data_IF_439230470288
#
_entry.id   IF_439230470288
#
_cell.length_a   1.000
_cell.length_b   1.000
_cell.length_c   1.000
_cell.angle_alpha   90.00
_cell.angle_beta   90.00
_cell.angle_gamma   90.00
#
_symmetry.space_group_name_H-M   'P 1'
#
loop_
_entity.id
_entity.type
_entity.pdbx_description
1 polymer ?
#
# COMPACT_ATOMS: atom_id res chain seq x y z
N UNK A 1 10.84 -44.97 -4.37
CA UNK A 1 9.59 -43.79 -3.29
C UNK A 1 9.28 -42.69 -3.85
N UNK A 2 7.72 -43.20 -3.68
CA UNK A 2 6.59 -42.11 -4.63
C UNK A 2 6.96 -40.90 -3.49
N UNK A 3 6.27 -39.70 -4.04
CA UNK A 3 5.82 -38.74 -3.12
C UNK A 3 4.57 -38.74 -3.36
N UNK A 4 3.60 -38.54 -2.35
CA UNK A 4 2.35 -38.85 -2.66
C UNK A 4 1.97 -36.74 -2.23
N UNK A 5 1.68 -36.24 -3.49
CA UNK A 5 1.09 -34.92 -3.65
C UNK A 5 0.10 -34.52 -2.84
N UNK A 6 -0.44 -33.73 -2.09
CA UNK A 6 -1.44 -33.64 -1.29
C UNK A 6 -1.80 -31.94 -1.68
N UNK A 7 -2.87 -31.73 -2.88
CA UNK A 7 -3.34 -31.00 -3.16
C UNK A 7 -4.82 -30.38 -2.51
N UNK A 8 -4.45 -29.56 -1.23
CA UNK A 8 -5.97 -28.94 -0.96
C UNK A 8 -6.37 -28.19 -1.48
N UNK A 9 -7.47 -28.33 -2.07
CA UNK A 9 -7.79 -27.03 -3.02
C UNK A 9 -9.11 -26.32 -1.79
N UNK A 10 -8.98 -25.01 -1.58
CA UNK A 10 -10.15 -24.26 -0.16
C UNK A 10 -10.78 -24.03 -1.65
N UNK A 11 -11.88 -23.93 -1.32
CA UNK A 11 -12.96 -23.31 -2.82
C UNK A 11 -13.79 -22.18 -1.71
N UNK A 12 -13.56 -21.23 -2.34
CA UNK A 12 -14.04 -19.92 -1.53
C UNK A 12 -15.40 -19.61 -3.16
N UNK A 13 -16.82 -19.10 -2.34
CA UNK A 13 -17.91 -19.21 -2.91
C UNK A 13 -17.72 -17.51 -2.65
N UNK A 14 -18.17 -16.46 -4.38
CA UNK A 14 -18.30 -15.44 -4.08
C UNK A 14 -20.01 -15.10 -4.01
N UNK A 15 -19.80 -13.80 -3.37
CA UNK A 15 -21.20 -13.31 -2.81
C UNK A 15 -21.09 -11.86 -3.99
N UNK A 16 -22.60 -11.98 -4.12
CA UNK A 16 -22.73 -10.92 -4.71
C UNK A 16 -23.48 -9.71 -4.26
N UNK A 17 -23.10 -8.50 -5.75
CA UNK A 17 -23.64 -7.51 -5.14
C UNK A 17 -24.63 -6.37 -4.93
N UNK A 18 -25.05 -5.24 -4.54
CA UNK A 18 -25.91 -4.60 -4.45
C UNK A 18 -25.72 -2.68 -4.87
N UNK A 19 -25.69 -2.69 -5.47
CA UNK A 19 -25.75 -0.70 -5.75
C UNK A 19 -27.18 -0.09 -5.92
N UNK A 20 -27.18 0.66 -4.75
CA UNK A 20 -28.30 1.51 -4.68
C UNK A 20 -27.93 3.12 -4.79
N UNK A 21 -29.17 3.14 -5.87
CA UNK A 21 -28.57 4.40 -6.65
C UNK A 21 -30.11 4.81 -6.87
N UNK A 22 -30.39 5.67 -5.79
CA UNK A 22 -31.45 6.86 -6.22
C UNK A 22 -31.46 7.21 -4.73
N UNK A 23 -31.67 9.37 -5.05
CA UNK A 23 -32.41 10.13 -4.39
C UNK A 23 -32.67 11.06 -5.54
N UNK A 24 -33.70 11.91 -5.38
CA UNK A 24 -34.54 12.48 -7.07
C UNK A 24 -33.93 14.14 -6.94
N UNK A 25 -34.27 14.95 -7.72
CA UNK A 25 -33.91 15.97 -8.09
C UNK A 25 -35.58 16.80 -8.45
N UNK A 26 -35.94 17.98 -7.24
CA UNK A 26 -36.96 19.15 -7.99
C UNK A 26 -36.58 20.08 -7.21
N UNK A 27 -36.42 21.51 -7.79
CA UNK A 27 -37.24 22.62 -8.61
C UNK A 27 -38.24 22.72 -7.21
N UNK A 28 -38.28 24.32 -7.52
CA UNK A 28 -37.86 25.81 -7.96
C UNK A 28 -38.32 27.37 -7.03
N UNK A 29 -37.60 28.52 -7.92
CA UNK A 29 -38.79 29.59 -7.51
C UNK A 29 -38.70 30.27 -6.47
N UNK A 30 -37.45 31.62 -6.71
CA UNK A 30 -38.25 33.53 -6.66
C UNK A 30 -37.25 33.94 -7.02
N UNK A 31 -37.79 34.98 -8.05
CA UNK A 31 -37.29 36.25 -8.60
C UNK A 31 -38.10 37.33 -8.31
N UNK A 32 -37.85 39.14 -8.29
CA UNK A 32 -36.32 39.70 -8.92
C UNK A 32 -36.08 40.36 -7.48
N UNK A 33 -34.70 41.10 -7.46
CA UNK A 33 -34.73 42.56 -8.18
C UNK A 33 -33.14 42.75 -8.16
N UNK A 34 -33.08 43.67 -8.98
CA UNK A 34 -32.36 44.79 -10.18
C UNK A 34 -30.89 45.18 -9.46
N UNK A 35 -29.71 45.38 -10.13
CA UNK A 35 -28.55 46.31 -9.87
C UNK A 35 -27.49 45.27 -10.53
N UNK A 36 -27.00 45.72 -11.64
CA UNK A 36 -24.99 45.39 -11.81
C UNK A 36 -24.47 46.66 -11.68
N UNK A 37 -22.92 46.41 -11.50
CA UNK A 37 -21.85 46.96 -12.08
C UNK A 37 -20.60 45.25 -11.64
N UNK A 38 -19.71 45.65 -12.07
CA UNK A 38 -19.13 45.36 -13.51
C UNK A 38 -18.31 43.92 -13.58
N UNK A 39 -17.99 43.31 -14.96
CA UNK A 39 -17.35 42.29 -15.63
C UNK A 39 -16.28 42.09 -14.69
N UNK A 40 -16.36 40.95 -13.77
CA UNK A 40 -14.69 40.22 -13.71
C UNK A 40 -14.56 38.97 -14.58
N UNK A 41 -13.62 38.69 -15.10
CA UNK A 41 -13.30 37.87 -16.05
C UNK A 41 -13.00 36.20 -15.48
N UNK A 42 -13.89 35.53 -15.26
CA UNK A 42 -13.86 34.33 -14.91
C UNK A 42 -13.00 33.33 -15.74
N UNK A 43 -11.55 33.36 -15.09
CA UNK A 43 -10.69 32.15 -15.51
C UNK A 43 -11.16 31.24 -14.79
N UNK A 44 -11.80 30.01 -15.78
CA UNK A 44 -11.65 28.61 -15.58
C UNK A 44 -10.45 27.83 -15.07
N UNK A 45 -11.06 27.71 -13.48
CA UNK A 45 -10.10 26.91 -13.18
C UNK A 45 -9.80 25.39 -13.75
N UNK A 46 -8.91 25.16 -13.93
CA UNK A 46 -8.80 23.77 -14.29
C UNK A 46 -9.45 22.79 -13.08
N UNK A 47 -10.36 21.80 -13.40
CA UNK A 47 -10.62 20.61 -12.81
C UNK A 47 -9.92 19.33 -13.41
N UNK A 48 -9.48 19.19 -11.61
CA UNK A 48 -8.66 17.96 -11.71
C UNK A 48 -8.86 16.88 -12.20
N UNK A 49 -7.94 16.69 -14.16
CA UNK A 49 -8.65 14.97 -13.98
C UNK A 49 -8.01 13.87 -13.42
N UNK A 50 -8.69 13.39 -12.10
CA UNK A 50 -8.02 12.76 -11.38
C UNK A 50 -7.84 11.13 -12.21
N UNK A 51 -6.80 10.98 -13.03
CA UNK A 51 -6.33 9.92 -13.84
C UNK A 51 -5.47 9.48 -12.11
N UNK A 52 -6.45 8.83 -11.43
CA UNK A 52 -5.85 7.92 -10.44
C UNK A 52 -4.04 7.04 -10.43
N UNK A 53 -3.19 7.86 -11.34
CA UNK A 53 -1.84 7.55 -11.29
C UNK A 53 -1.66 7.97 -10.04
N UNK A 54 -1.99 7.12 -8.39
CA UNK A 54 -1.51 7.05 -7.35
C UNK A 54 -0.17 6.77 -7.24
N UNK A 55 0.38 8.23 -6.98
CA UNK A 55 2.02 7.88 -7.06
C UNK A 55 1.92 7.24 -5.58
N UNK A 56 2.63 6.00 -5.75
CA UNK A 56 2.69 4.81 -4.17
C UNK A 56 3.54 6.08 -3.33
N UNK A 57 2.61 6.17 -2.00
CA UNK A 57 3.12 6.65 -1.07
C UNK A 57 4.18 6.41 -0.21
N UNK A 58 5.15 7.85 0.14
CA UNK A 58 6.52 7.33 0.71
C UNK A 58 6.31 6.75 1.73
N UNK A 59 5.68 6.38 2.61
CA UNK A 59 4.88 5.73 3.59
C UNK A 59 5.43 4.72 3.94
N UNK A 60 6.24 4.19 5.06
CA UNK A 60 6.64 2.95 5.47
C UNK A 60 6.36 2.34 7.21
N UNK A 61 5.78 0.75 6.79
CA UNK A 61 5.67 0.57 8.28
C UNK A 61 7.11 -0.37 8.58
N UNK A 62 7.49 -0.04 9.70
CA UNK A 62 8.96 -0.60 11.20
C UNK A 62 7.79 -1.31 11.64
N UNK A 63 8.34 -2.73 12.15
CA UNK A 63 7.28 -3.95 12.44
C UNK A 63 8.38 -4.79 13.76
N UNK A 64 7.58 -5.09 14.40
CA UNK A 64 8.16 -6.22 14.84
C UNK A 64 7.33 -8.05 14.81
N UNK A 65 6.19 -7.87 14.86
CA UNK A 65 4.87 -7.97 14.75
C UNK A 65 4.58 -8.11 13.15
N UNK A 66 4.57 -9.12 12.14
CA UNK A 66 3.94 -9.36 11.12
C UNK A 66 2.89 -9.08 11.13
N UNK A 67 1.75 -9.55 11.93
CA UNK A 67 0.01 -9.51 12.06
C UNK A 67 -0.59 -8.47 12.18
N UNK A 68 0.41 -7.09 12.62
CA UNK A 68 -0.16 -6.18 12.95
C UNK A 68 0.26 -5.23 11.75
N UNK A 69 0.38 -5.63 10.90
CA UNK A 69 0.89 -4.85 9.10
C UNK A 69 -0.48 -4.51 8.46
N UNK A 70 -1.55 -5.62 8.69
CA UNK A 70 -2.81 -5.99 8.22
C UNK A 70 -3.50 -4.47 8.83
N UNK A 71 -3.22 -4.14 9.87
CA UNK A 71 -4.21 -2.96 10.49
C UNK A 71 -4.17 -1.73 8.95
N UNK A 72 -2.94 -1.81 8.71
CA UNK A 72 -2.81 -0.62 7.09
C UNK A 72 -2.81 -1.35 5.69
N UNK A 73 -3.67 -2.32 5.85
CA UNK A 73 -3.94 -3.17 4.73
C UNK A 73 -4.69 -2.35 3.44
N UNK A 74 -5.95 -1.24 3.98
CA UNK A 74 -6.37 -0.36 3.18
C UNK A 74 -6.04 1.16 2.71
N UNK A 75 -4.74 1.01 3.52
CA UNK A 75 -3.69 2.21 3.55
C UNK A 75 -3.43 2.63 2.45
N UNK A 76 -3.64 3.12 1.25
CA UNK A 76 -2.84 3.31 -0.23
C UNK A 76 -1.47 4.00 0.01
N UNK A 77 -1.39 4.97 1.18
CA UNK A 77 -0.16 5.84 1.68
C UNK A 77 1.02 5.12 2.06
N UNK A 78 0.66 4.02 2.34
CA UNK A 78 1.54 3.25 3.12
C UNK A 78 1.84 1.47 1.69
N UNK A 79 3.37 1.83 1.64
CA UNK A 79 3.94 1.04 0.23
C UNK A 79 4.76 0.10 0.80
N UNK A 80 5.15 0.35 1.75
CA UNK A 80 6.40 -0.68 1.82
C UNK A 80 6.48 -0.98 3.63
N UNK A 81 7.47 -2.02 3.51
CA UNK A 81 7.82 -2.17 5.61
C UNK A 81 9.11 -2.47 5.56
N UNK A 82 9.69 -2.68 6.96
CA UNK A 82 10.97 -3.60 7.09
C UNK A 82 10.35 -3.53 8.85
N UNK A 83 11.53 -4.34 9.28
CA UNK A 83 11.44 -4.98 10.86
C UNK A 83 13.15 -5.64 11.14
N UNK A 84 14.19 -4.52 10.63
CA UNK A 84 15.55 -4.58 11.41
C UNK A 84 16.01 -6.08 10.93
N UNK A 85 15.52 -6.74 10.05
CA UNK A 85 15.60 -7.96 9.35
C UNK A 85 16.40 -8.52 8.18
N UNK A 86 16.74 -9.59 7.84
CA UNK A 86 16.85 -9.53 6.31
C UNK A 86 15.80 -10.54 6.06
N UNK A 87 14.72 -10.82 6.99
CA UNK A 87 13.42 -11.60 6.34
C UNK A 87 12.27 -11.09 7.46
N UNK A 88 11.16 -11.21 6.47
CA UNK A 88 9.60 -10.50 6.90
C UNK A 88 8.81 -11.04 8.48
N UNK A 89 8.94 -12.44 8.81
CA UNK A 89 8.90 -12.99 9.92
C UNK A 89 7.69 -13.21 9.73
N UNK A 90 6.64 -13.46 8.95
CA UNK A 90 5.51 -13.55 8.77
C UNK A 90 5.12 -13.28 7.30
N UNK A 91 3.95 -13.25 6.74
CA UNK A 91 3.28 -12.36 5.77
C UNK A 91 2.66 -11.22 5.88
N UNK A 92 3.09 -10.43 4.67
CA UNK A 92 3.05 -8.94 4.85
C UNK A 92 1.31 -8.56 3.71
N UNK A 93 0.84 -7.90 3.95
CA UNK A 93 -0.67 -7.30 3.57
C UNK A 93 0.34 -7.04 1.71
N UNK A 94 -0.47 -7.54 0.17
CA UNK A 94 0.21 -7.50 -0.82
C UNK A 94 0.42 -5.76 -1.23
N UNK A 95 -0.03 -4.99 -0.82
CA UNK A 95 -0.23 -3.45 -0.90
C UNK A 95 1.26 -3.14 -0.19
N UNK A 96 2.69 -3.97 0.26
CA UNK A 96 4.01 -3.65 1.12
C UNK A 96 4.69 -4.31 0.66
N UNK A 97 5.43 -3.89 -0.09
CA UNK A 97 7.19 -4.34 -0.45
C UNK A 97 7.84 -4.26 0.75
N UNK A 98 8.24 -5.45 1.00
CA UNK A 98 9.09 -5.66 2.17
C UNK A 98 10.68 -5.40 1.88
N UNK A 99 11.22 -4.71 3.03
CA UNK A 99 12.87 -4.44 2.50
C UNK A 99 13.55 -5.05 3.37
N UNK A 100 14.39 -5.80 3.29
CA UNK A 100 15.18 -6.59 3.72
C UNK A 100 16.32 -5.91 3.94
N UNK A 101 17.08 -5.95 5.75
CA UNK A 101 18.08 -5.12 6.21
C UNK A 101 19.34 -5.95 7.23
N UNK A 102 20.14 -5.48 6.59
CA UNK A 102 21.64 -6.22 6.71
C UNK A 102 21.77 -5.49 7.80
N UNK A 103 21.62 -5.83 9.60
CA UNK A 103 21.68 -5.18 10.66
C UNK A 103 23.04 -4.88 10.90
N UNK A 104 23.93 -5.88 11.15
CA UNK A 104 24.87 -5.72 11.31
C UNK A 104 26.21 -6.66 10.35
N UNK A 105 27.58 -6.30 10.94
CA UNK A 105 28.28 -7.29 10.50
C UNK A 105 28.47 -8.61 11.52
N UNK A 106 27.31 -8.62 12.33
CA UNK A 106 27.71 -10.24 13.33
C UNK A 106 27.61 -11.54 12.45
N UNK A 107 27.87 -12.65 12.62
CA UNK A 107 27.69 -13.87 11.74
C UNK A 107 26.07 -14.09 11.92
N UNK A 108 24.93 -13.96 12.95
CA UNK A 108 23.86 -13.85 12.87
C UNK A 108 23.30 -13.29 11.95
N UNK A 109 23.73 -12.32 11.19
CA UNK A 109 23.52 -11.53 10.29
C UNK A 109 23.73 -11.80 8.88
N UNK A 110 24.85 -11.28 8.82
CA UNK A 110 25.82 -12.05 7.88
C UNK A 110 25.79 -13.15 7.13
N UNK A 111 25.40 -14.11 7.91
CA UNK A 111 25.80 -15.79 7.59
C UNK A 111 24.40 -16.31 6.19
N UNK A 112 23.43 -16.13 6.68
CA UNK A 112 22.01 -15.93 6.15
C UNK A 112 21.82 -14.95 5.16
N UNK A 113 22.72 -13.35 5.31
CA UNK A 113 22.20 -12.46 4.30
C UNK A 113 21.50 -12.79 2.80
N UNK A 114 22.73 -13.60 2.27
CA UNK A 114 22.69 -13.45 1.01
C UNK A 114 21.56 -14.62 0.58
N UNK A 115 21.21 -15.25 1.15
CA UNK A 115 19.95 -16.53 0.87
C UNK A 115 18.93 -15.41 0.97
N UNK A 116 18.59 -14.77 2.12
CA UNK A 116 17.50 -14.13 2.36
C UNK A 116 17.43 -12.79 2.22
N UNK A 117 18.57 -12.24 1.43
CA UNK A 117 18.16 -10.74 0.47
C UNK A 117 17.40 -11.66 -1.17
N UNK A 118 18.15 -12.74 -1.15
CA UNK A 118 17.71 -13.25 -2.53
C UNK A 118 16.01 -13.81 -2.68
N UNK A 119 16.12 -14.43 -1.81
CA UNK A 119 14.48 -14.47 -1.53
C UNK A 119 13.79 -13.52 -1.57
N UNK A 120 13.84 -12.92 -0.11
CA UNK A 120 13.32 -11.68 -0.34
C UNK A 120 13.00 -10.78 -2.48
N UNK A 121 14.45 -10.45 -2.99
CA UNK A 121 14.02 -9.97 -4.27
C UNK A 121 13.32 -10.97 -5.24
N UNK A 122 13.32 -12.74 -5.07
CA UNK A 122 12.36 -13.03 -5.87
C UNK A 122 11.41 -13.09 -5.53
N UNK A 123 10.63 -12.88 -4.05
CA UNK A 123 9.20 -12.19 -3.63
C UNK A 123 9.26 -10.75 -4.10
N UNK A 124 9.60 -10.25 -4.85
CA UNK A 124 9.50 -8.89 -5.00
C UNK A 124 9.86 -7.47 -4.43
N UNK A 125 10.68 -7.61 -3.64
CA UNK A 125 11.85 -6.75 -2.92
C UNK A 125 12.47 -6.17 -3.79
N UNK A 126 12.58 -4.70 -4.28
CA UNK A 126 12.64 -3.76 -5.21
C UNK A 126 14.58 -2.49 -4.03
N UNK A 127 14.18 -2.96 -2.99
CA UNK A 127 15.13 -2.28 -2.58
C UNK A 127 15.94 -3.04 -1.30
N UNK A 128 17.12 -2.76 -0.47
CA UNK A 128 17.62 -3.74 0.51
C UNK A 128 18.26 -2.45 1.39
N UNK A 129 18.24 -2.65 2.79
CA UNK A 129 18.99 -1.93 3.67
C UNK A 129 19.93 -2.39 4.31
N UNK A 130 20.92 -1.43 4.58
CA UNK A 130 22.54 -2.02 5.44
C UNK A 130 22.56 -1.69 6.42
N UNK A 131 23.41 -1.59 7.50
CA UNK A 131 23.95 -1.73 8.92
C UNK A 131 22.82 -0.28 9.24
N UNK A 132 22.20 -0.84 10.49
CA UNK A 132 21.67 -0.04 11.39
C UNK A 132 22.36 0.70 12.42
N UNK A 133 22.19 2.01 12.83
CA UNK A 133 23.13 2.49 13.21
C UNK A 133 24.77 2.39 13.28
N UNK A 134 25.39 2.45 12.38
CA UNK A 134 26.74 1.87 12.67
C UNK A 134 27.82 2.95 13.16
N UNK A 135 26.82 4.15 13.22
CA UNK A 135 28.03 5.08 14.79
C UNK A 135 28.12 4.91 15.99
N UNK A 136 27.02 3.78 16.59
CA UNK A 136 27.06 3.05 17.81
C UNK A 136 28.08 2.23 18.20
#
# INVERSE_FOLDING_TARGET
>A
MGFLLIVLRHRTKPLALSTNTNFPSDSCVSVPQDAEPPSEGSVASPVPETTENSIPGKRGLAYNDASLTYLFANQSSVSWGYNWASFANGSLPSNLEFIPTLWGLGEDETSSWFTQASSAISYGSKHLFSFNEPDT
#
